data_IF_088070151328
#
_entry.id   IF_088070151328
#
_cell.length_a   1.000
_cell.length_b   1.000
_cell.length_c   1.000
_cell.angle_alpha   90.00
_cell.angle_beta   90.00
_cell.angle_gamma   90.00
#
_symmetry.space_group_name_H-M   'P 1'
#
loop_
_entity.id
_entity.type
_entity.pdbx_description
1 polymer ?
#
# COMPACT_ATOMS: atom_id res chain seq x y z
N UNK A 1 -10.00 0.00 -6.77
CA UNK A 1 -9.94 -1.57 -7.16
C UNK A 1 -8.42 -1.44 -6.67
N UNK A 2 -8.04 -2.58 -5.52
CA UNK A 2 -6.44 -2.63 -6.02
C UNK A 2 -5.78 -4.60 -6.07
N UNK A 3 -5.03 -4.85 -6.35
CA UNK A 3 -4.48 -5.95 -7.07
C UNK A 3 -3.00 -6.28 -7.22
N UNK A 4 -3.07 -7.79 -7.53
CA UNK A 4 -1.78 -7.92 -8.15
C UNK A 4 -2.06 -9.32 -9.28
N UNK A 5 -1.73 -9.33 -9.85
CA UNK A 5 -2.02 -10.14 -11.31
C UNK A 5 -0.57 -10.48 -11.83
N UNK A 6 -0.63 -11.86 -12.53
CA UNK A 6 0.00 -12.12 -13.45
C UNK A 6 0.79 -11.02 -14.67
N UNK A 7 1.68 -10.97 -14.76
CA UNK A 7 2.57 -10.03 -15.69
C UNK A 7 2.35 -10.09 -17.07
N UNK A 8 1.13 -11.00 -17.27
CA UNK A 8 0.99 -11.04 -18.43
C UNK A 8 0.05 -9.50 -19.05
N UNK A 9 0.44 -8.48 -19.54
CA UNK A 9 0.09 -7.42 -20.10
C UNK A 9 -1.30 -7.55 -20.59
N UNK A 10 -1.79 -8.54 -21.29
CA UNK A 10 -3.05 -9.12 -21.53
C UNK A 10 -4.35 -9.24 -20.94
N UNK A 11 -4.16 -9.75 -19.23
CA UNK A 11 -4.85 -9.34 -18.00
C UNK A 11 -4.94 -8.11 -18.21
N UNK A 12 -4.20 -7.45 -18.09
CA UNK A 12 -4.58 -5.45 -18.08
C UNK A 12 -5.43 -5.25 -19.28
N UNK A 13 -5.10 -5.40 -19.96
CA UNK A 13 -5.90 -4.71 -21.66
C UNK A 13 -6.92 -5.60 -21.48
N UNK A 14 -7.56 -6.92 -21.05
CA UNK A 14 -8.86 -7.13 -21.16
C UNK A 14 -9.70 -6.83 -20.03
N UNK A 15 -9.45 -6.74 -18.96
CA UNK A 15 -9.80 -5.97 -17.43
C UNK A 15 -10.31 -4.76 -17.80
N UNK A 16 -9.02 -3.58 -18.85
CA UNK A 16 -9.85 -2.20 -18.97
C UNK A 16 -11.17 -2.42 -19.60
N UNK A 17 -11.20 -3.31 -21.03
CA UNK A 17 -11.83 -3.65 -21.93
C UNK A 17 -13.02 -3.99 -21.51
N UNK A 18 -13.48 -4.72 -20.22
CA UNK A 18 -14.21 -5.31 -19.29
C UNK A 18 -15.00 -4.23 -18.92
N UNK A 19 -14.14 -2.98 -18.36
CA UNK A 19 -14.34 -1.57 -17.62
C UNK A 19 -15.48 -1.10 -18.64
N UNK A 20 -14.48 -0.78 -20.07
CA UNK A 20 -15.60 0.19 -21.02
C UNK A 20 -16.77 -0.80 -21.45
N UNK A 21 -16.78 -2.10 -21.72
CA UNK A 21 -18.20 -2.67 -22.02
C UNK A 21 -19.02 -2.51 -20.73
N UNK A 22 -18.87 -2.70 -19.72
CA UNK A 22 -19.82 -2.03 -18.42
C UNK A 22 -19.70 -0.94 -18.07
N UNK A 23 -19.54 0.67 -18.86
CA UNK A 23 -19.76 1.31 -18.50
C UNK A 23 -18.99 1.94 -17.74
N UNK A 24 -17.57 1.36 -17.10
CA UNK A 24 -16.58 1.80 -15.80
C UNK A 24 -15.76 2.71 -16.34
N UNK A 25 -15.65 3.99 -15.97
CA UNK A 25 -14.88 5.22 -16.35
C UNK A 25 -13.71 4.82 -15.79
N UNK A 26 -12.49 4.40 -15.64
CA UNK A 26 -11.22 5.13 -15.10
C UNK A 26 -10.91 6.09 -14.54
N UNK A 27 -10.50 6.58 -13.37
CA UNK A 27 -10.31 7.67 -12.70
C UNK A 27 -8.89 8.34 -12.83
N UNK A 28 -8.24 7.10 -12.48
CA UNK A 28 -6.88 7.49 -12.62
C UNK A 28 -6.39 5.54 -11.92
N UNK A 29 -5.23 5.38 -12.38
CA UNK A 29 -4.42 3.58 -12.43
C UNK A 29 -3.00 4.15 -12.07
N UNK A 30 -2.83 3.32 -11.44
CA UNK A 30 -1.06 3.64 -11.39
C UNK A 30 -0.58 1.49 -11.43
N UNK A 31 0.18 1.07 -12.47
CA UNK A 31 0.23 -0.24 -12.14
C UNK A 31 2.03 -0.33 -12.74
N UNK A 32 2.91 -1.18 -11.97
CA UNK A 32 3.71 -1.34 -11.85
C UNK A 32 4.30 -2.88 -11.93
N UNK A 33 5.03 -2.99 -12.56
CA UNK A 33 5.70 -4.31 -13.09
C UNK A 33 7.28 -3.91 -12.48
N UNK A 34 7.79 -5.11 -11.91
CA UNK A 34 9.33 -5.06 -11.47
C UNK A 34 10.15 -6.30 -12.16
N UNK A 35 11.13 -5.66 -12.59
CA UNK A 35 11.81 -6.64 -13.43
C UNK A 35 12.41 -8.37 -12.38
N UNK A 36 11.78 -9.59 -12.77
CA UNK A 36 11.95 -10.14 -11.70
C UNK A 36 11.04 -10.66 -10.84
N UNK A 37 9.85 -10.31 -10.97
CA UNK A 37 8.66 -10.66 -10.72
C UNK A 37 7.83 -10.82 -11.37
N UNK A 38 6.75 -12.15 -11.24
CA UNK A 38 5.74 -13.16 -12.25
C UNK A 38 4.59 -12.11 -12.54
N UNK A 39 4.50 -11.12 -12.03
CA UNK A 39 3.49 -10.14 -11.31
C UNK A 39 3.42 -8.69 -11.80
N UNK A 40 2.21 -8.06 -11.82
CA UNK A 40 2.17 -6.49 -11.77
C UNK A 40 1.01 -6.11 -10.43
N UNK A 41 1.48 -4.95 -9.92
CA UNK A 41 0.91 -4.36 -8.81
C UNK A 41 -0.08 -3.19 -9.21
N UNK A 42 -1.16 -3.06 -8.96
CA UNK A 42 -2.22 -1.82 -9.18
C UNK A 42 -2.88 -1.09 -8.24
N UNK A 43 -3.25 -0.11 -8.66
CA UNK A 43 -4.50 0.66 -8.09
C UNK A 43 -5.68 1.43 -9.11
N UNK A 44 -6.47 0.77 -8.69
CA UNK A 44 -7.26 1.74 -9.82
C UNK A 44 -8.85 2.27 -9.22
N UNK A 45 -8.79 3.12 -9.84
CA UNK A 45 -10.24 4.45 -8.69
C UNK A 45 -11.06 4.12 -10.54
N UNK A 46 -11.97 3.68 -10.04
CA UNK A 46 -13.56 3.19 -10.55
C UNK A 46 -14.64 4.33 -10.57
N UNK A 47 -14.93 4.80 -11.78
CA UNK A 47 -16.43 5.49 -11.37
C UNK A 47 -17.52 5.01 -12.39
N UNK A 48 -18.27 4.29 -11.03
CA UNK A 48 -19.09 2.86 -11.36
C UNK A 48 -20.49 3.87 -11.76
N UNK A 49 -20.64 5.10 -11.32
CA UNK A 49 -22.37 5.80 -11.18
C UNK A 49 -23.08 5.72 -12.46
N UNK A 50 -22.28 4.78 -13.40
CA UNK A 50 -23.45 5.05 -15.51
C UNK A 50 -23.20 3.69 -15.34
N UNK A 51 -22.67 2.97 -14.04
CA UNK A 51 -22.91 1.05 -14.56
C UNK A 51 -24.11 0.28 -13.77
N UNK A 52 -24.13 -0.33 -14.79
CA UNK A 52 -25.18 -1.37 -14.12
C UNK A 52 -24.60 -2.62 -13.20
N UNK A 53 -23.06 -2.79 -13.14
CA UNK A 53 -22.77 -4.06 -12.44
C UNK A 53 -22.38 -3.37 -11.31
N UNK A 54 -22.76 -4.33 -10.12
CA UNK A 54 -22.31 -4.55 -8.44
C UNK A 54 -21.12 -4.80 -8.79
N UNK A 55 -20.25 -3.76 -7.51
CA UNK A 55 -18.91 -4.39 -7.52
C UNK A 55 -18.21 -5.79 -6.96
N UNK A 56 -19.53 -6.52 -6.21
CA UNK A 56 -19.33 -7.97 -6.41
C UNK A 56 -19.30 -8.60 -7.53
N UNK A 57 -20.37 -8.39 -7.87
CA UNK A 57 -19.80 -8.81 -9.92
C UNK A 57 -19.09 -8.50 -10.42
N UNK A 58 -18.49 -7.28 -10.49
CA UNK A 58 -17.21 -6.84 -10.87
C UNK A 58 -15.74 -7.33 -10.90
N UNK A 59 -16.04 -7.87 -9.49
CA UNK A 59 -15.11 -8.29 -8.67
C UNK A 59 -14.87 -10.21 -9.35
N UNK A 60 -15.90 -10.85 -9.05
CA UNK A 60 -16.37 -12.11 -9.91
C UNK A 60 -15.92 -11.93 -11.54
N UNK A 61 -16.27 -11.21 -12.37
CA UNK A 61 -15.67 -11.01 -13.63
C UNK A 61 -14.19 -10.75 -13.84
N UNK A 62 -13.36 -9.75 -12.73
CA UNK A 62 -12.08 -9.54 -12.73
C UNK A 62 -11.15 -10.15 -12.89
N UNK A 63 -11.33 -11.33 -11.64
CA UNK A 63 -11.34 -12.68 -11.30
C UNK A 63 -11.60 -13.85 -11.80
N UNK A 64 -12.30 -13.82 -12.95
CA UNK A 64 -12.67 -14.68 -14.01
C UNK A 64 -11.55 -14.40 -15.20
N UNK A 65 -11.09 -13.38 -15.79
CA UNK A 65 -9.93 -13.00 -16.72
C UNK A 65 -9.29 -13.00 -16.37
N UNK A 66 -8.39 -13.15 -14.93
CA UNK A 66 -6.83 -12.85 -14.20
C UNK A 66 -6.90 -13.51 -13.30
N UNK A 67 -5.50 -14.48 -13.03
CA UNK A 67 -4.65 -15.35 -12.33
C UNK A 67 -4.39 -14.07 -10.97
N UNK A 68 -5.53 -13.57 -10.74
CA UNK A 68 -5.12 -12.82 -9.44
C UNK A 68 -4.77 -13.54 -8.43
N UNK A 69 -3.82 -13.64 -8.07
CA UNK A 69 -3.19 -13.90 -6.42
C UNK A 69 -3.49 -13.28 -5.41
N UNK A 70 -4.26 -12.00 -5.71
CA UNK A 70 -4.52 -10.95 -4.46
C UNK A 70 -5.58 -9.82 -5.29
N UNK A 71 -6.42 -9.40 -4.87
CA UNK A 71 -7.65 -8.14 -5.34
C UNK A 71 -8.41 -8.08 -4.49
N UNK A 72 -8.90 -6.74 -4.19
CA UNK A 72 -9.78 -6.12 -3.23
C UNK A 72 -10.47 -4.97 -4.67
N UNK A 73 -11.57 -5.18 -3.91
CA UNK A 73 -13.09 -4.05 -4.40
C UNK A 73 -13.53 -3.69 -3.51
N UNK A 74 -13.05 -2.38 -3.27
CA UNK A 74 -14.43 -1.20 -2.10
C UNK A 74 -14.76 -0.11 -3.40
N UNK A 75 -16.51 -0.34 -2.68
CA UNK A 75 -17.73 0.46 -3.34
C UNK A 75 -17.94 1.78 -2.74
N UNK A 76 -17.38 3.04 -2.84
CA UNK A 76 -17.66 4.21 -1.66
C UNK A 76 -17.35 5.71 -2.76
N UNK A 77 -18.01 6.32 -2.07
CA UNK A 77 -17.72 7.56 -2.19
C UNK A 77 -16.27 8.27 -1.86
N UNK A 78 -15.54 8.75 -2.93
CA UNK A 78 -14.53 9.48 -2.96
C UNK A 78 -13.92 10.85 -3.03
N UNK A 79 -13.50 11.51 -2.54
CA UNK A 79 -12.96 13.26 -2.35
C UNK A 79 -12.32 13.13 -3.98
N UNK A 80 -11.97 14.40 -4.74
CA UNK A 80 -10.56 14.24 -5.76
C UNK A 80 -9.58 14.34 -5.36
N UNK A 81 -9.07 14.10 -4.15
CA UNK A 81 -7.47 14.51 -3.34
C UNK A 81 -7.94 12.81 -3.47
N UNK A 82 -8.70 11.96 -3.08
CA UNK A 82 -8.44 11.04 -3.01
C UNK A 82 -8.21 9.86 -4.34
N UNK A 83 -8.87 9.89 -5.27
CA UNK A 83 -9.28 9.43 -6.55
C UNK A 83 -8.00 9.73 -7.48
N UNK A 84 -7.26 10.91 -7.00
CA UNK A 84 -5.91 11.58 -8.22
C UNK A 84 -4.70 10.85 -7.67
N UNK A 85 -3.82 10.42 -8.43
CA UNK A 85 -2.69 9.54 -8.20
C UNK A 85 -1.29 10.55 -8.99
N UNK A 86 -0.34 11.08 -7.89
CA UNK A 86 0.78 11.56 -8.62
C UNK A 86 1.73 10.81 -8.20
N UNK A 87 2.45 10.52 -9.43
CA UNK A 87 3.39 9.39 -9.48
C UNK A 87 5.05 10.01 -9.68
N UNK A 88 6.11 9.77 -9.04
CA UNK A 88 7.71 9.93 -9.20
C UNK A 88 8.40 9.00 -9.60
N UNK A 89 9.47 9.00 -10.59
CA UNK A 89 10.68 8.41 -10.51
C UNK A 89 10.77 7.90 -8.98
N UNK A 90 10.92 6.74 -8.36
CA UNK A 90 11.62 6.36 -7.66
C UNK A 90 13.22 7.05 -6.84
N UNK A 91 14.20 7.68 -7.57
CA UNK A 91 15.02 8.35 -7.71
C UNK A 91 14.79 9.60 -7.56
N UNK A 92 13.49 10.71 -7.70
CA UNK A 92 13.08 11.84 -7.69
C UNK A 92 12.95 11.79 -6.01
N UNK A 93 12.23 10.36 -5.51
CA UNK A 93 11.34 10.34 -4.25
C UNK A 93 12.72 10.24 -3.31
N UNK A 94 13.38 9.47 -3.63
CA UNK A 94 15.07 9.92 -3.08
C UNK A 94 15.48 10.38 -2.76
N UNK A 95 15.66 11.77 -3.49
CA UNK A 95 16.45 13.17 -3.71
C UNK A 95 15.30 13.94 -2.62
N UNK A 96 13.87 13.50 -2.21
CA UNK A 96 12.66 14.33 -1.73
C UNK A 96 13.28 14.15 -0.22
N UNK A 97 13.31 12.77 0.01
CA UNK A 97 13.57 12.17 0.82
C UNK A 97 14.72 12.44 1.84
N UNK A 98 16.04 12.16 1.07
CA UNK A 98 17.18 12.72 1.23
C UNK A 98 17.51 14.09 1.94
N UNK A 99 16.91 14.59 1.47
CA UNK A 99 16.73 16.01 1.99
C UNK A 99 16.04 16.82 2.96
N UNK A 100 14.96 15.40 3.48
CA UNK A 100 14.22 16.06 4.33
C UNK A 100 14.96 15.28 5.65
N UNK A 101 16.05 14.22 5.33
CA UNK A 101 16.50 13.26 6.35
C UNK A 101 17.75 14.48 6.66
N UNK A 102 18.77 15.02 5.86
CA UNK A 102 19.64 16.03 6.12
C UNK A 102 19.58 16.67 7.54
N UNK A 103 18.16 17.39 7.71
CA UNK A 103 17.60 17.84 8.91
C UNK A 103 17.99 17.17 9.91
N UNK A 104 18.25 16.09 10.23
CA UNK A 104 18.40 15.17 11.29
C UNK A 104 17.44 14.76 12.27
N UNK A 105 17.29 14.93 13.47
CA UNK A 105 16.07 14.74 13.78
C UNK A 105 14.49 15.08 13.61
N UNK A 106 14.71 16.21 13.79
CA UNK A 106 13.56 16.97 13.18
C UNK A 106 13.19 16.51 11.64
N UNK A 107 14.13 16.21 10.66
CA UNK A 107 13.58 15.24 9.67
C UNK A 107 13.02 14.09 9.41
N UNK A 108 13.39 13.06 10.63
CA UNK A 108 12.87 12.10 10.71
C UNK A 108 11.69 11.96 11.58
N UNK A 109 11.35 12.71 12.21
CA UNK A 109 10.22 13.30 13.21
C UNK A 109 9.16 13.77 12.22
N UNK A 110 9.93 14.30 11.60
CA UNK A 110 8.71 15.31 10.47
C UNK A 110 8.45 13.95 9.24
N UNK A 111 9.11 13.06 8.94
CA UNK A 111 8.67 11.98 8.26
C UNK A 111 7.62 10.94 8.97
N UNK A 112 8.17 10.35 9.88
CA UNK A 112 6.92 9.71 11.07
C UNK A 112 6.18 10.44 11.00
N UNK A 113 5.51 11.24 11.47
CA UNK A 113 4.52 12.25 11.69
C UNK A 113 3.47 12.09 9.95
N UNK A 114 4.44 12.59 9.12
CA UNK A 114 3.86 12.33 7.93
C UNK A 114 3.06 11.08 7.77
N UNK A 115 3.96 9.99 8.14
CA UNK A 115 3.35 8.71 8.08
C UNK A 115 2.07 8.16 8.52
N UNK A 116 2.58 8.78 9.81
CA UNK A 116 1.49 8.14 10.72
C UNK A 116 0.00 8.59 10.53
N UNK A 117 -0.05 10.13 10.23
CA UNK A 117 -1.59 11.04 9.69
C UNK A 117 -1.70 10.07 8.49
N UNK A 118 -0.58 9.92 7.71
CA UNK A 118 -1.18 8.91 6.21
C UNK A 118 -2.12 7.38 6.41
N UNK A 119 -1.23 6.86 7.55
CA UNK A 119 -1.97 5.32 7.53
C UNK A 119 -2.74 6.15 8.33
N UNK A 120 -3.45 6.57 9.76
CA UNK A 120 -4.41 6.78 10.70
C UNK A 120 -5.46 7.08 9.60
N UNK A 121 -5.30 8.13 8.96
CA UNK A 121 -6.50 8.50 7.83
C UNK A 121 -6.83 7.41 7.00
N UNK A 122 -6.31 6.48 6.32
CA UNK A 122 -6.82 5.76 5.42
C UNK A 122 -7.43 4.27 6.04
N UNK A 123 -7.38 4.31 7.25
CA UNK A 123 -8.02 3.37 8.12
C UNK A 123 -9.26 3.91 8.52
N UNK A 124 -9.96 5.18 9.11
CA UNK A 124 -10.91 5.47 9.12
C UNK A 124 -11.88 5.48 7.86
N UNK A 125 -11.44 5.33 6.91
CA UNK A 125 -12.19 6.08 5.68
C UNK A 125 -12.39 4.59 5.18
N UNK A 126 -11.82 3.17 5.49
CA UNK A 126 -12.44 1.97 4.83
C UNK A 126 -12.63 0.90 5.76
N UNK A 127 -12.29 1.20 7.13
CA UNK A 127 -12.80 0.17 8.36
C UNK A 127 -14.25 -0.10 8.38
N UNK A 128 -15.18 0.48 8.13
CA UNK A 128 -16.32 -0.31 8.00
C UNK A 128 -16.47 -1.53 7.16
N UNK A 129 -15.72 -1.39 6.19
CA UNK A 129 -15.92 -2.88 5.32
C UNK A 129 -14.90 -3.85 5.22
N UNK A 130 -14.01 -3.98 6.50
CA UNK A 130 -13.64 -5.37 6.86
C UNK A 130 -13.29 -5.54 8.32
N UNK A 131 -12.40 -6.92 8.51
CA UNK A 131 -12.37 -7.44 9.34
C UNK A 131 -11.04 -6.26 10.19
N UNK A 132 -10.66 -6.36 11.07
CA UNK A 132 -9.43 -5.63 11.72
C UNK A 132 -8.03 -6.58 10.88
N UNK A 133 -7.97 -7.50 10.91
CA UNK A 133 -7.06 -8.21 9.83
C UNK A 133 -7.26 -8.25 8.51
N UNK A 134 -8.25 -8.43 8.09
CA UNK A 134 -8.65 -7.83 6.58
C UNK A 134 -7.66 -6.66 6.18
N UNK A 135 -8.73 -5.70 6.99
CA UNK A 135 -8.41 -4.08 6.60
C UNK A 135 -6.79 -3.83 6.44
N UNK A 136 -5.87 -4.63 7.52
CA UNK A 136 -4.53 -4.40 7.50
C UNK A 136 -3.80 -4.98 5.83
N UNK A 137 -4.56 -6.61 5.98
CA UNK A 137 -4.31 -7.13 4.56
C UNK A 137 -4.67 -5.70 3.41
N UNK A 138 -5.48 -5.43 3.69
CA UNK A 138 -6.16 -4.65 2.13
C UNK A 138 -5.37 -3.30 2.14
N UNK A 139 -4.75 -2.75 3.24
CA UNK A 139 -3.98 -1.59 3.45
C UNK A 139 -2.53 -1.74 2.34
N UNK A 140 -2.09 -2.70 3.23
CA UNK A 140 -0.95 -3.41 2.93
C UNK A 140 -0.72 -3.73 1.21
N UNK A 141 -2.28 -4.08 0.54
CA UNK A 141 -2.20 -4.77 -0.74
C UNK A 141 -2.19 -2.94 -1.38
N UNK A 142 -2.89 -1.99 -1.16
CA UNK A 142 -3.02 -0.94 -1.71
C UNK A 142 -1.78 -0.26 -1.35
N UNK A 143 -0.93 0.17 -0.41
CA UNK A 143 0.74 0.30 -0.67
C UNK A 143 1.43 -0.39 -1.60
N UNK A 144 1.33 -1.29 -1.85
CA UNK A 144 2.37 -2.71 -2.52
C UNK A 144 1.27 -1.79 -4.08
N UNK A 145 0.07 -1.95 -4.51
CA UNK A 145 -0.26 -1.26 -5.84
C UNK A 145 0.07 0.11 -5.89
N UNK A 146 0.65 0.67 -5.03
CA UNK A 146 1.06 1.97 -5.43
C UNK A 146 2.58 2.08 -5.28
N UNK A 147 3.26 1.11 -5.11
CA UNK A 147 4.65 0.66 -5.49
C UNK A 147 5.32 1.00 -4.44
N UNK A 148 4.60 0.98 -2.96
CA UNK A 148 5.85 0.83 -2.07
C UNK A 148 6.63 -0.24 -1.15
N UNK A 149 6.31 -1.01 -1.45
CA UNK A 149 7.12 -2.18 -1.53
C UNK A 149 5.50 -3.62 -1.70
N UNK A 150 6.90 -4.46 -1.01
CA UNK A 150 5.84 -6.40 -1.40
C UNK A 150 5.70 -6.49 0.59
N UNK A 151 4.44 -6.61 1.03
CA UNK A 151 4.08 -7.19 2.32
C UNK A 151 3.91 -7.97 2.70
N UNK A 152 4.37 -8.45 3.88
CA UNK A 152 4.09 -9.75 4.68
C UNK A 152 3.44 -9.92 5.78
N UNK A 153 2.85 -10.06 6.69
CA UNK A 153 2.36 -10.08 7.75
C UNK A 153 2.86 -11.53 8.24
N UNK A 154 4.36 -11.22 9.07
CA UNK A 154 4.48 -13.20 9.49
C UNK A 154 3.80 -13.35 10.95
N UNK A 155 3.17 -12.14 11.82
CA UNK A 155 2.41 -12.32 12.96
C UNK A 155 1.35 -11.24 13.00
N UNK A 156 0.14 -11.92 13.70
CA UNK A 156 -0.44 -11.04 13.98
C UNK A 156 -1.48 -11.24 15.46
N UNK A 157 -0.79 -10.99 16.31
CA UNK A 157 -2.18 -11.07 17.45
C UNK A 157 -2.86 -9.96 17.42
N UNK A 158 -4.29 -9.70 17.56
CA UNK A 158 -4.76 -8.61 17.70
C UNK A 158 -4.93 -7.89 18.86
N UNK A 159 -4.59 -6.45 18.89
CA UNK A 159 -4.56 -5.54 20.04
C UNK A 159 -3.28 -6.02 20.89
N UNK A 160 -2.32 -6.65 20.28
CA UNK A 160 -0.92 -6.85 21.16
C UNK A 160 0.14 -7.27 20.55
N UNK A 161 0.27 -7.72 19.60
CA UNK A 161 1.85 -7.70 18.44
C UNK A 161 1.23 -8.14 17.01
N UNK A 162 1.99 -7.49 16.19
CA UNK A 162 2.38 -7.66 15.09
C UNK A 162 3.93 -7.75 14.11
N UNK A 163 4.39 -8.55 13.38
CA UNK A 163 5.35 -8.81 12.27
C UNK A 163 4.89 -8.21 11.19
N UNK A 164 5.86 -7.51 10.55
CA UNK A 164 5.20 -7.07 9.04
C UNK A 164 6.53 -6.86 8.66
N UNK A 165 6.60 -7.80 7.45
CA UNK A 165 7.67 -7.79 6.46
C UNK A 165 7.83 -6.88 5.11
N UNK A 166 8.93 -6.32 4.95
CA UNK A 166 8.42 -5.47 3.77
C UNK A 166 9.55 -5.76 2.81
N UNK A 167 9.75 -6.03 1.34
CA UNK A 167 10.84 -6.15 0.38
C UNK A 167 10.76 -5.15 -0.62
N UNK A 168 11.60 -5.07 -0.97
CA UNK A 168 11.85 -3.38 -2.15
C UNK A 168 10.79 -2.27 -1.24
N UNK A 169 11.57 -1.79 -0.65
CA UNK A 169 10.83 -0.60 0.75
C UNK A 169 11.26 0.40 0.05
N UNK A 170 10.85 1.72 -0.54
CA UNK A 170 10.38 2.12 -1.48
C UNK A 170 12.11 3.68 -1.07
N UNK A 171 11.81 3.57 0.73
CA UNK A 171 12.48 4.15 1.87
C UNK A 171 14.27 3.83 1.55
N UNK A 172 13.89 2.27 1.40
CA UNK A 172 15.05 1.77 1.56
C UNK A 172 15.75 0.71 0.62
N UNK A 173 15.10 0.82 -0.71
CA UNK A 173 15.63 -0.05 -1.52
C UNK A 173 16.75 0.99 -2.76
N UNK A 174 17.90 0.15 -2.83
CA UNK A 174 19.43 1.22 -3.91
C UNK A 174 19.86 2.02 -2.47
N UNK A 175 19.43 2.18 -1.30
CA UNK A 175 19.52 3.22 0.06
C UNK A 175 20.77 2.53 0.73
N UNK A 176 21.96 3.10 0.96
CA UNK A 176 23.30 2.64 2.21
C UNK A 176 22.73 3.91 3.08
N UNK A 177 22.96 2.92 4.68
CA UNK A 177 22.50 3.84 6.04
C UNK A 177 23.13 2.70 7.21
N UNK A 178 23.98 3.70 7.60
CA UNK A 178 24.44 2.89 9.06
C UNK A 178 22.88 1.87 10.07
N UNK A 179 21.98 2.58 9.88
CA UNK A 179 20.87 3.16 10.67
C UNK A 179 19.45 2.60 9.91
N UNK A 180 18.62 2.00 11.02
CA UNK A 180 17.36 1.68 9.59
C UNK A 180 16.52 3.14 9.22
N UNK A 181 16.00 3.48 8.03
CA UNK A 181 15.87 4.63 7.17
C UNK A 181 14.13 4.72 7.03
N UNK A 182 13.71 3.63 7.51
CA UNK A 182 12.16 3.94 7.01
C UNK A 182 11.54 4.61 8.28
N UNK A 183 11.76 5.77 8.09
CA UNK A 183 10.76 6.86 9.00
C UNK A 183 9.43 7.05 8.66
N UNK A 184 9.11 7.38 7.10
CA UNK A 184 7.74 7.59 6.71
C UNK A 184 6.85 6.09 7.01
N UNK A 185 7.46 5.14 6.23
CA UNK A 185 6.80 3.56 6.44
C UNK A 185 6.37 3.39 8.18
N UNK A 186 7.16 2.93 8.07
CA UNK A 186 7.35 3.15 10.39
C UNK A 186 6.03 3.82 11.01
N UNK A 187 6.47 5.04 10.30
CA UNK A 187 5.02 6.44 10.71
C UNK A 187 3.68 6.03 9.96
N UNK A 188 3.48 5.40 9.00
CA UNK A 188 2.31 4.85 8.38
C UNK A 188 1.75 3.48 8.87
N UNK A 189 2.57 2.65 9.39
CA UNK A 189 2.67 1.28 10.27
C UNK A 189 1.90 1.78 11.74
N UNK A 190 2.58 2.57 11.91
CA UNK A 190 1.93 3.47 14.12
C UNK A 190 0.72 4.15 13.85
N UNK A 191 0.39 4.64 12.41
CA UNK A 191 -0.50 5.26 12.24
C UNK A 191 -1.78 4.05 11.71
N UNK A 192 -1.34 3.45 11.42
CA UNK A 192 -2.42 2.50 10.81
C UNK A 192 -3.06 1.35 11.87
N UNK A 193 -1.84 0.98 13.22
CA UNK A 193 -2.42 0.06 14.00
C UNK A 193 -2.78 0.99 15.14
N UNK A 194 -2.54 1.86 15.57
CA UNK A 194 -2.89 2.65 16.54
C UNK A 194 -4.37 2.76 16.22
N UNK A 195 -4.92 3.36 14.80
CA UNK A 195 -6.57 3.25 14.80
C UNK A 195 -6.88 1.78 15.09
N UNK A 196 -5.89 0.93 14.19
CA UNK A 196 -6.96 -0.63 14.22
C UNK A 196 -7.53 -1.22 15.69
N UNK A 197 -6.41 -0.72 16.49
CA UNK A 197 -6.03 -0.93 17.96
C UNK A 197 -7.30 -0.40 18.97
N UNK A 198 -7.27 0.80 18.27
CA UNK A 198 -7.62 2.03 19.18
C UNK A 198 -6.78 2.25 20.42
N UNK A 199 -5.44 2.34 20.03
CA UNK A 199 -4.41 2.29 21.47
C UNK A 199 -3.33 2.77 21.06
N UNK A 200 -2.33 3.77 21.90
CA UNK A 200 -1.16 3.90 21.24
C UNK A 200 -0.20 2.58 21.26
N UNK A 201 0.71 2.64 19.85
CA UNK A 201 1.15 1.56 19.55
C UNK A 201 2.74 2.27 19.04
N UNK A 202 3.64 1.21 19.69
CA UNK A 202 5.40 1.23 19.41
C UNK A 202 5.74 0.17 17.95
N UNK A 203 5.73 1.03 17.41
CA UNK A 203 6.62 0.14 16.08
C UNK A 203 8.30 0.55 16.08
N UNK A 204 8.81 -0.91 15.93
CA UNK A 204 10.51 -0.89 15.83
C UNK A 204 10.57 -1.85 14.55
N UNK A 205 11.72 -0.99 13.92
CA UNK A 205 12.39 -1.44 12.29
C UNK A 205 13.29 -2.53 13.08
N UNK A 206 13.49 -3.40 12.72
CA UNK A 206 14.56 -4.62 13.92
C UNK A 206 15.57 -5.17 12.71
N UNK A 207 15.17 -5.13 10.86
CA UNK A 207 16.10 -5.23 9.98
C UNK A 207 15.59 -4.05 8.98
N UNK A 208 16.79 -3.58 8.23
CA UNK A 208 16.17 -2.83 7.48
C UNK A 208 17.25 -2.98 5.90
N UNK A 209 16.82 -2.71 4.86
CA UNK A 209 17.54 -3.20 3.25
C UNK A 209 18.92 -1.90 3.08
N UNK A 210 18.29 -1.17 4.03
CA UNK A 210 19.41 -0.06 3.99
C UNK A 210 20.81 -0.20 4.70
N UNK A 211 20.20 -1.38 5.80
CA UNK A 211 21.73 -1.75 6.57
C UNK A 211 22.28 -2.61 5.59
N UNK A 212 21.51 -3.42 4.71
CA UNK A 212 22.16 -4.38 4.12
C UNK A 212 21.88 -5.85 4.68
N UNK A 213 20.25 -5.31 5.53
CA UNK A 213 19.71 -7.11 5.89
C UNK A 213 19.09 -7.54 4.31
N UNK A 214 18.01 -7.94 3.95
CA UNK A 214 17.77 -8.45 3.10
C UNK A 214 16.22 -8.75 2.78
N UNK A 215 15.35 -7.88 3.71
CA UNK A 215 14.22 -7.13 3.74
C UNK A 215 14.36 -6.20 5.18
N UNK A 216 13.28 -5.29 4.95
CA UNK A 216 12.68 -4.62 6.27
C UNK A 216 11.96 -5.60 7.23
N UNK A 217 11.80 -5.18 8.44
CA UNK A 217 10.81 -6.29 9.72
C UNK A 217 10.43 -5.08 10.28
N UNK A 218 9.47 -5.26 10.40
CA UNK A 218 8.72 -4.08 11.74
C UNK A 218 8.32 -4.73 12.44
N UNK A 219 8.70 -4.46 13.68
CA UNK A 219 8.19 -5.11 15.28
C UNK A 219 6.88 -4.31 15.96
N UNK A 220 5.13 -4.30 15.80
CA UNK A 220 4.42 -3.82 16.33
C UNK A 220 4.14 -4.65 17.71
N UNK A 221 3.84 -3.57 18.92
CA UNK A 221 3.48 -3.74 19.85
C UNK A 221 3.03 -2.54 20.51
N UNK A 222 1.65 -2.56 21.35
CA UNK A 222 0.88 -2.41 22.43
C UNK A 222 1.55 -1.12 23.20
N UNK A 223 1.80 -0.06 23.30
CA UNK A 223 2.00 0.82 24.72
C UNK A 223 1.69 0.42 25.91
#
# INVERSE_FOLDING_TARGET
MSFELGSDVSLIIDTLKLFYSKKINVLSCVIQGHPGYPYVNGVIFLDITKSNISSNELEKRVRALSYASRLAIIERGFTHGEARIIAFPLEDLHNILASIKSMGEPGYALLYHLGFNMGKDYVKKVSLFFSRYDLLKYLLLCYQGMGFGEFNVSKYVEGKESIVEARDLFECIGVASSEPNSHLFRGILAGIFSELWGDKVKVIEEKCIAKGDSKCVFKVEKV
#
